data_IF_118166893811
#
_entry.id   IF_118166893811
#
_cell.length_a   1.000
_cell.length_b   1.000
_cell.length_c   1.000
_cell.angle_alpha   90.00
_cell.angle_beta   90.00
_cell.angle_gamma   90.00
#
_symmetry.space_group_name_H-M   'P 1'
#
loop_
_entity.id
_entity.type
_entity.pdbx_description
1 polymer ?
#
# COMPACT_ATOMS: atom_id res chain seq x y z
N UNK A 1 -16.44 12.54 -4.73
CA UNK A 1 -14.70 12.48 -4.48
C UNK A 1 -14.08 14.04 -4.62
N UNK A 2 -13.27 14.21 -3.77
CA UNK A 2 -12.53 16.10 -4.45
C UNK A 2 -11.83 15.37 -5.12
N UNK A 3 -12.07 16.04 -6.69
CA UNK A 3 -10.21 16.10 -7.52
C UNK A 3 -9.42 17.81 -7.27
N UNK A 4 -9.64 18.18 -6.01
CA UNK A 4 -8.74 19.89 -6.51
C UNK A 4 -8.11 19.46 -4.79
N UNK A 5 -6.89 20.04 -5.47
CA UNK A 5 -5.90 20.39 -4.82
C UNK A 5 -6.15 20.75 -3.22
N UNK A 6 -5.38 20.76 -2.18
CA UNK A 6 -5.38 21.33 -1.05
C UNK A 6 -5.30 22.73 -0.44
N UNK A 7 -5.93 23.15 -0.26
CA UNK A 7 -5.99 24.75 0.15
C UNK A 7 -4.26 24.91 1.11
N UNK A 8 -4.11 25.82 0.57
CA UNK A 8 -2.49 26.07 1.51
C UNK A 8 -3.03 26.15 3.26
N UNK A 9 -3.89 26.47 3.82
CA UNK A 9 -4.23 27.26 4.58
C UNK A 9 -5.22 26.47 5.88
N UNK A 10 -5.45 25.44 5.23
CA UNK A 10 -6.17 24.06 5.90
C UNK A 10 -5.42 23.61 7.05
N UNK A 11 -5.92 23.60 8.21
CA UNK A 11 -5.55 22.94 9.51
C UNK A 11 -4.96 21.79 9.59
N UNK A 12 -4.40 20.64 9.70
CA UNK A 12 -3.96 19.46 9.75
C UNK A 12 -5.52 18.77 9.68
N UNK A 13 -6.40 18.96 9.98
CA UNK A 13 -7.52 17.71 10.67
C UNK A 13 -8.53 18.16 9.36
N UNK A 14 -8.70 19.19 8.91
CA UNK A 14 -9.32 19.93 7.22
C UNK A 14 -7.91 19.12 6.15
N UNK A 15 -6.88 19.21 5.91
CA UNK A 15 -6.34 18.18 4.90
C UNK A 15 -6.38 16.75 5.37
N UNK A 16 -6.44 16.14 6.50
CA UNK A 16 -6.70 14.73 6.30
C UNK A 16 -8.42 14.31 6.30
N UNK A 17 -9.22 15.40 6.63
CA UNK A 17 -10.35 15.04 5.77
C UNK A 17 -10.61 14.81 4.19
N UNK A 18 -9.70 16.12 3.33
CA UNK A 18 -9.53 16.27 2.51
C UNK A 18 -8.80 14.87 1.78
N UNK A 19 -8.07 14.30 2.63
CA UNK A 19 -7.56 13.38 1.90
C UNK A 19 -8.02 11.99 1.77
N UNK A 20 -8.67 11.89 2.68
CA UNK A 20 -10.00 11.03 3.01
C UNK A 20 -11.17 10.69 2.08
N UNK A 21 -11.69 12.38 1.86
CA UNK A 21 -12.49 12.15 0.48
C UNK A 21 -12.34 12.02 -0.83
N UNK A 22 -10.86 11.67 -0.91
CA UNK A 22 -10.50 11.75 -2.43
C UNK A 22 -10.84 10.34 -2.86
N UNK A 23 -10.53 9.24 -1.75
CA UNK A 23 -10.80 8.06 -1.99
C UNK A 23 -12.17 6.89 -1.38
N UNK A 24 -12.53 8.34 -1.08
CA UNK A 24 -14.03 7.78 -0.17
C UNK A 24 -14.74 6.65 -0.84
N UNK A 25 -15.03 6.67 -1.94
CA UNK A 25 -15.55 5.72 -2.67
C UNK A 25 -15.58 4.07 -2.62
N UNK A 26 -14.21 4.04 -3.02
CA UNK A 26 -13.09 3.21 -2.67
C UNK A 26 -13.05 2.28 -0.78
N UNK A 27 -13.26 3.26 -0.01
CA UNK A 27 -13.29 3.44 1.17
C UNK A 27 -14.94 2.33 1.80
N UNK A 28 -15.93 3.18 1.04
CA UNK A 28 -17.22 2.95 1.54
C UNK A 28 -17.40 1.43 0.50
N UNK A 29 -17.07 1.08 -0.10
CA UNK A 29 -16.41 -0.22 -1.29
C UNK A 29 -15.95 -1.26 -0.24
N UNK A 30 -15.00 -1.10 0.06
CA UNK A 30 -14.51 -1.80 0.85
C UNK A 30 -14.56 -2.42 2.38
N UNK A 31 -15.43 -1.38 2.87
CA UNK A 31 -16.17 -1.62 4.40
C UNK A 31 -17.16 -2.38 3.91
N UNK A 32 -17.62 -1.89 2.76
CA UNK A 32 -19.24 -3.12 2.55
C UNK A 32 -18.90 -4.13 2.06
N UNK A 33 -17.20 -4.50 1.68
CA UNK A 33 -17.02 -6.15 1.40
C UNK A 33 -16.45 -6.95 2.27
N UNK A 34 -15.94 -5.72 3.90
CA UNK A 34 -15.48 -6.43 5.01
C UNK A 34 -16.72 -6.83 5.42
N UNK A 35 -17.81 -5.93 5.43
CA UNK A 35 -19.04 -6.36 6.08
C UNK A 35 -19.65 -7.92 5.66
N UNK A 36 -19.60 -7.67 4.33
CA UNK A 36 -20.39 -8.87 3.66
C UNK A 36 -19.73 -10.01 3.67
N UNK A 37 -18.05 -9.93 3.86
CA UNK A 37 -17.29 -11.17 3.71
C UNK A 37 -17.37 -11.65 5.67
N UNK A 38 -17.84 -10.49 6.58
CA UNK A 38 -18.19 -11.20 8.10
C UNK A 38 -19.17 -11.80 7.84
N UNK A 39 -20.24 -11.44 7.48
CA UNK A 39 -21.55 -11.91 7.71
C UNK A 39 -21.87 -13.42 6.82
N UNK A 40 -21.09 -13.49 5.46
CA UNK A 40 -21.91 -14.48 5.37
C UNK A 40 -20.33 -15.46 5.88
N UNK A 41 -19.11 -15.58 6.55
CA UNK A 41 -18.23 -16.40 7.24
C UNK A 41 -18.43 -16.58 8.58
N UNK A 42 -19.29 -15.94 9.39
CA UNK A 42 -19.90 -15.94 10.65
C UNK A 42 -20.40 -17.39 11.10
N UNK A 43 -20.81 -18.43 10.41
CA UNK A 43 -20.61 -19.65 10.59
C UNK A 43 -19.86 -20.55 9.47
N UNK A 44 -19.17 -20.50 9.24
CA UNK A 44 -18.22 -21.01 8.30
C UNK A 44 -17.14 -21.26 9.32
N UNK A 45 -16.49 -22.91 9.60
CA UNK A 45 -15.35 -22.92 10.05
C UNK A 45 -14.31 -22.27 9.50
N UNK A 46 -13.91 -22.01 8.17
CA UNK A 46 -13.17 -21.20 7.64
C UNK A 46 -13.12 -19.56 7.09
N UNK A 47 -12.38 -18.62 7.85
CA UNK A 47 -13.02 -17.09 7.75
C UNK A 47 -11.54 -16.31 7.29
N UNK A 48 -10.59 -17.48 6.51
CA UNK A 48 -10.07 -16.72 5.45
C UNK A 48 -9.73 -15.66 4.93
N UNK A 49 -10.87 -15.37 4.34
CA UNK A 49 -11.25 -14.49 3.43
C UNK A 49 -11.41 -13.29 3.96
N UNK A 50 -12.16 -13.19 4.96
CA UNK A 50 -12.41 -12.07 5.83
C UNK A 50 -11.47 -11.86 6.79
N UNK A 51 -10.40 -12.36 7.02
CA UNK A 51 -8.96 -12.26 7.39
C UNK A 51 -8.34 -11.30 6.81
N UNK A 52 -8.26 -11.93 5.28
CA UNK A 52 -7.35 -11.69 4.19
C UNK A 52 -7.71 -10.14 3.89
N UNK A 53 -9.09 -9.88 3.70
CA UNK A 53 -9.12 -8.27 3.03
C UNK A 53 -9.11 -7.14 4.07
N UNK A 54 -9.50 -7.90 5.43
CA UNK A 54 -8.99 -6.71 7.01
C UNK A 54 -8.09 -6.61 6.75
N UNK A 55 -6.95 -7.74 7.41
CA UNK A 55 -5.37 -7.24 6.74
C UNK A 55 -4.87 -6.17 5.91
N UNK A 56 -5.50 -6.83 4.68
CA UNK A 56 -4.85 -5.64 3.41
C UNK A 56 -5.53 -3.99 3.24
N UNK A 57 -6.67 -4.19 4.35
CA UNK A 57 -7.58 -3.41 4.21
C UNK A 57 -7.11 -2.39 5.36
N UNK A 58 -6.18 -3.24 6.80
CA UNK A 58 -5.91 -2.28 7.66
C UNK A 58 -4.24 -1.75 7.66
N UNK A 59 -3.57 -2.46 6.48
CA UNK A 59 -2.21 -2.29 5.84
C UNK A 59 -2.30 -0.97 5.23
N UNK A 60 -3.16 -0.84 4.14
CA UNK A 60 -3.69 0.04 3.01
C UNK A 60 -3.98 1.39 3.79
N UNK A 61 -4.70 1.47 5.10
CA UNK A 61 -5.00 2.80 6.03
C UNK A 61 -3.74 2.96 6.43
N UNK A 62 -2.79 2.40 7.11
CA UNK A 62 -1.41 2.18 7.49
C UNK A 62 -0.20 3.22 6.76
N UNK A 63 -0.50 2.58 5.17
CA UNK A 63 -0.36 3.48 4.45
C UNK A 63 -0.04 4.42 4.20
N UNK A 64 -1.47 4.99 4.22
CA UNK A 64 -2.13 6.25 4.15
C UNK A 64 -2.16 6.72 5.05
N UNK A 65 -2.46 6.87 6.07
CA UNK A 65 -1.46 7.38 7.58
C UNK A 65 -0.02 8.22 7.17
N UNK A 66 0.88 6.62 7.05
CA UNK A 66 2.35 7.39 6.62
C UNK A 66 2.26 8.16 5.72
N UNK A 67 2.02 8.38 4.86
CA UNK A 67 1.89 9.34 3.38
C UNK A 67 1.13 10.60 3.91
N UNK A 68 0.38 10.56 4.57
CA UNK A 68 0.17 11.87 4.91
C UNK A 68 0.65 12.07 6.50
N UNK A 69 1.51 11.87 7.02
CA UNK A 69 2.27 12.25 8.32
C UNK A 69 3.49 12.61 7.56
N UNK A 70 4.26 11.55 6.66
CA UNK A 70 5.15 12.27 6.21
C UNK A 70 6.30 10.84 5.64
N UNK A 71 6.61 10.58 4.41
CA UNK A 71 7.22 9.83 4.10
C UNK A 71 7.91 10.34 2.60
N UNK A 72 9.57 10.51 2.74
CA UNK A 72 10.54 11.09 2.19
C UNK A 72 10.62 10.19 0.53
N UNK A 73 10.75 8.68 0.78
CA UNK A 73 10.93 8.28 -0.33
C UNK A 73 9.67 8.04 -1.21
N UNK A 74 8.58 8.76 -1.51
CA UNK A 74 7.31 9.22 -2.04
C UNK A 74 7.88 9.77 -3.58
N UNK A 75 7.86 8.68 -4.74
CA UNK A 75 8.07 9.09 -6.15
C UNK A 75 6.74 9.51 -6.76
N UNK A 76 6.77 10.97 -6.79
CA UNK A 76 5.80 11.17 -7.53
C UNK A 76 5.98 11.42 -8.81
N UNK A 77 6.42 10.82 -9.57
CA UNK A 77 6.89 10.47 -11.19
C UNK A 77 5.75 9.08 -11.78
N UNK A 78 5.69 8.35 -9.99
CA UNK A 78 4.76 7.06 -10.39
C UNK A 78 2.87 7.49 -10.40
N UNK A 79 2.78 8.72 -10.19
CA UNK A 79 1.50 9.14 -10.14
C UNK A 79 0.85 9.61 -11.71
N UNK A 80 -0.03 9.54 -12.33
CA UNK A 80 -0.55 9.73 -13.52
C UNK A 80 -0.86 11.34 -12.94
N UNK A 81 -1.04 11.79 -14.44
CA UNK A 81 -1.27 13.77 -14.05
C UNK A 81 -2.03 14.03 -13.71
N UNK A 82 -3.14 13.21 -13.77
CA UNK A 82 -4.55 13.46 -13.36
C UNK A 82 -5.04 13.30 -11.88
N UNK A 83 -3.95 12.69 -10.90
CA UNK A 83 -4.11 12.82 -9.34
C UNK A 83 -2.92 13.50 -8.88
N UNK A 84 -2.05 14.13 -9.68
CA UNK A 84 -1.05 15.21 -9.00
C UNK A 84 -1.82 15.90 -7.95
N UNK A 85 -2.83 16.10 -8.20
CA UNK A 85 -3.44 17.11 -7.25
C UNK A 85 -3.50 16.27 -5.32
N UNK A 86 -3.31 14.77 -5.31
CA UNK A 86 -3.00 14.24 -4.08
C UNK A 86 -1.92 14.53 -3.71
N UNK A 87 -0.14 14.75 -4.33
CA UNK A 87 0.57 15.30 -3.42
C UNK A 87 0.54 16.28 -2.68
N UNK A 88 -0.60 17.62 -2.74
CA UNK A 88 -0.97 18.31 -2.33
C UNK A 88 -1.42 17.82 -0.77
N UNK A 89 -1.98 16.67 -0.48
CA UNK A 89 -2.32 16.35 0.65
C UNK A 89 -1.10 15.29 1.34
N UNK A 90 -0.19 15.55 0.76
CA UNK A 90 1.00 14.22 1.48
C UNK A 90 2.05 15.31 2.04
N UNK A 91 3.24 14.38 2.93
CA UNK A 91 4.07 15.61 3.33
C UNK A 91 5.70 14.06 3.07
N UNK A 92 5.62 14.73 1.77
CA UNK A 92 7.09 14.36 1.44
C UNK A 92 8.20 15.25 1.94
N UNK A 93 8.50 16.33 2.94
CA UNK A 93 9.50 17.01 3.44
C UNK A 93 10.26 16.03 4.69
N UNK A 94 9.62 15.58 5.16
CA UNK A 94 10.10 14.56 6.29
C UNK A 94 9.50 13.42 6.69
N UNK A 95 10.39 12.44 7.44
CA UNK A 95 10.06 11.05 7.87
C UNK A 95 9.43 11.26 9.09
N UNK A 96 8.22 10.74 9.05
CA UNK A 96 7.29 11.04 10.56
C UNK A 96 7.74 9.38 11.21
N UNK A 97 7.35 9.18 12.43
CA UNK A 97 7.94 8.43 13.32
C UNK A 97 6.96 7.37 13.28
N UNK A 98 6.08 7.88 13.14
CA UNK A 98 4.96 6.81 12.85
C UNK A 98 4.98 5.81 12.42
N UNK A 99 6.06 5.75 10.73
CA UNK A 99 6.13 4.71 10.03
C UNK A 99 6.94 3.55 10.56
N UNK A 100 7.95 3.87 10.91
CA UNK A 100 9.25 2.96 11.68
C UNK A 100 7.89 2.27 12.34
N UNK A 101 7.27 3.28 13.43
CA UNK A 101 6.92 2.06 14.64
C UNK A 101 5.27 1.49 13.43
N UNK A 102 4.99 1.87 12.57
CA UNK A 102 3.84 1.07 12.22
C UNK A 102 4.23 -0.27 11.40
N UNK A 103 5.75 0.10 10.86
CA UNK A 103 6.64 -1.04 10.30
C UNK A 103 6.65 -2.34 11.63
N UNK A 104 7.07 -1.66 12.26
CA UNK A 104 7.48 -2.78 13.35
C UNK A 104 6.58 -3.28 14.53
N UNK A 105 5.31 -2.82 14.31
CA UNK A 105 3.98 -3.25 14.92
C UNK A 105 3.83 -4.33 13.94
N UNK A 106 3.24 -4.09 12.12
CA UNK A 106 3.01 -5.12 11.47
C UNK A 106 3.89 -6.32 11.08
N UNK A 107 5.12 -6.57 11.58
CA UNK A 107 6.37 -7.57 11.87
C UNK A 107 5.89 -8.44 12.99
N UNK A 108 5.74 -7.23 13.63
CA UNK A 108 5.33 -7.99 15.54
C UNK A 108 3.84 -8.77 15.41
N UNK A 109 2.86 -8.50 14.59
CA UNK A 109 1.62 -9.34 14.12
C UNK A 109 2.27 -10.42 13.38
N UNK A 110 2.60 -10.27 12.41
CA UNK A 110 2.98 -11.23 11.23
C UNK A 110 3.87 -12.21 12.33
N UNK A 111 4.98 -11.85 12.93
CA UNK A 111 5.42 -13.30 14.10
C UNK A 111 4.29 -13.93 15.17
N UNK A 112 3.76 -12.89 15.19
CA UNK A 112 2.12 -13.34 16.18
C UNK A 112 1.44 -14.52 15.42
N UNK A 113 0.69 -14.23 14.39
CA UNK A 113 0.25 -15.12 13.36
C UNK A 113 0.80 -16.20 12.97
N UNK A 114 1.96 -16.11 12.24
CA UNK A 114 3.23 -17.70 12.35
C UNK A 114 2.91 -18.28 13.32
N UNK A 115 3.23 -17.55 14.50
CA UNK A 115 3.45 -18.43 15.79
C UNK A 115 2.17 -19.46 15.91
N UNK A 116 1.14 -18.86 16.12
CA UNK A 116 -0.48 -19.53 16.15
C UNK A 116 -0.57 -20.16 15.31
N UNK A 117 -0.09 -20.12 13.75
CA UNK A 117 0.10 -20.74 12.67
C UNK A 117 0.29 -22.31 13.25
N UNK A 118 1.92 -21.86 13.67
CA UNK A 118 2.55 -23.52 14.18
C UNK A 118 1.94 -23.93 15.15
N UNK A 119 0.91 -23.34 15.73
CA UNK A 119 0.01 -24.45 17.13
C UNK A 119 -0.99 -25.00 16.43
N UNK A 120 -1.59 -24.63 15.58
CA UNK A 120 -3.11 -25.22 15.31
C UNK A 120 -2.80 -26.60 14.52
N UNK A 121 -3.93 -27.49 15.34
CA UNK A 121 -3.71 -28.88 14.49
C UNK A 121 -4.32 -29.00 13.35
N UNK A 122 -5.64 -28.27 13.06
CA UNK A 122 -6.23 -28.46 11.64
C UNK A 122 -5.45 -27.48 10.88
N UNK A 123 -4.69 -28.58 9.76
CA UNK A 123 -4.19 -28.33 8.65
C UNK A 123 -4.56 -27.31 7.50
N UNK A 124 -6.08 -26.73 7.39
CA UNK A 124 -6.92 -26.30 7.07
C UNK A 124 -6.69 -24.75 7.45
N UNK A 125 -7.31 -24.35 9.00
CA UNK A 125 -6.87 -23.22 9.88
C UNK A 125 -5.23 -22.98 9.59
N UNK A 126 -4.41 -23.92 9.49
CA UNK A 126 -3.01 -23.65 9.36
C UNK A 126 -2.36 -23.19 8.62
N UNK A 127 -3.05 -23.68 7.47
CA UNK A 127 -2.89 -22.67 5.42
C UNK A 127 -3.09 -21.83 5.81
N UNK A 128 -4.40 -21.24 6.26
CA UNK A 128 -5.25 -19.93 6.20
C UNK A 128 -4.16 -19.15 7.16
N UNK A 129 -3.65 -19.59 8.42
CA UNK A 129 -2.84 -18.63 9.05
C UNK A 129 -1.51 -18.35 8.58
N UNK A 130 -1.28 -18.98 7.72
CA UNK A 130 0.09 -18.58 6.92
C UNK A 130 -0.10 -17.99 5.57
N UNK A 131 -1.13 -18.38 5.07
CA UNK A 131 -1.56 -17.40 3.88
C UNK A 131 -1.30 -15.60 4.74
N UNK A 132 -2.44 -15.86 5.36
CA UNK A 132 -2.63 -14.46 5.72
C UNK A 132 -1.60 -13.83 6.10
N UNK A 133 -1.06 -14.42 7.46
CA UNK A 133 1.04 -14.17 7.55
C UNK A 133 1.19 -13.78 6.98
N UNK A 134 1.72 -14.54 6.09
CA UNK A 134 2.68 -14.04 4.48
C UNK A 134 2.03 -12.72 3.85
N UNK A 135 1.01 -12.72 3.85
CA UNK A 135 0.55 -11.16 3.52
C UNK A 135 0.84 -9.75 4.08
N UNK A 136 0.25 -10.17 5.32
CA UNK A 136 0.97 -9.35 6.47
C UNK A 136 2.12 -8.85 6.06
N UNK A 137 3.07 -10.17 6.11
CA UNK A 137 4.62 -9.94 5.86
C UNK A 137 4.90 -9.00 4.55
N UNK A 138 4.24 -8.99 3.68
CA UNK A 138 4.21 -8.78 2.13
C UNK A 138 3.88 -7.08 2.42
N UNK A 139 2.79 -6.97 3.04
CA UNK A 139 2.53 -5.52 3.66
C UNK A 139 3.36 -4.74 4.49
N UNK A 140 4.33 -5.56 5.61
CA UNK A 140 5.06 -4.61 6.32
C UNK A 140 6.15 -4.66 5.87
N UNK A 141 6.85 -5.52 4.57
CA UNK A 141 7.70 -4.82 3.49
C UNK A 141 7.36 -3.76 2.66
N UNK A 142 6.37 -3.43 2.20
CA UNK A 142 6.25 -2.72 1.37
C UNK A 142 6.16 -1.26 2.24
N UNK A 143 6.03 -1.12 3.77
CA UNK A 143 6.44 0.31 4.58
C UNK A 143 7.64 0.13 5.15
N UNK A 144 8.68 -0.77 4.81
CA UNK A 144 10.11 -0.25 4.75
C UNK A 144 10.55 -0.10 3.56
N UNK A 145 9.75 -0.49 2.13
CA UNK A 145 9.84 0.49 1.15
C UNK A 145 9.61 1.58 1.03
N UNK A 146 8.86 2.05 1.76
CA UNK A 146 8.32 3.67 1.98
C UNK A 146 9.21 4.76 2.83
N UNK A 147 10.19 3.49 3.72
CA UNK A 147 10.99 4.11 4.49
C UNK A 147 12.48 4.81 3.93
N UNK A 148 13.12 3.64 2.88
CA UNK A 148 13.99 3.81 1.82
C UNK A 148 14.09 4.18 0.80
N UNK A 149 14.37 5.31 -0.08
CA UNK A 149 14.67 5.60 -1.00
C UNK A 149 15.11 4.35 -1.96
N UNK A 150 14.52 3.61 -2.12
CA UNK A 150 14.85 2.89 -3.05
C UNK A 150 14.71 2.91 -4.93
N UNK A 151 16.09 2.95 -5.33
CA UNK A 151 16.03 3.28 -6.73
C UNK A 151 15.15 2.17 -7.78
N UNK A 152 13.94 2.41 -7.64
CA UNK A 152 13.13 1.19 -8.84
C UNK A 152 14.04 1.12 -10.03
N UNK A 153 14.36 2.67 -10.46
CA UNK A 153 14.58 1.84 -12.19
C UNK A 153 16.27 1.38 -11.92
N UNK A 154 16.86 1.11 -11.05
CA UNK A 154 17.83 0.05 -10.96
C UNK A 154 17.28 -1.61 -10.47
N UNK A 155 16.04 -1.63 -10.18
CA UNK A 155 15.58 -2.83 -10.73
C UNK A 155 15.03 -3.43 -11.93
N UNK A 156 14.42 -2.35 -12.52
CA UNK A 156 14.01 -2.65 -13.76
C UNK A 156 15.36 -2.55 -14.91
N UNK A 157 16.43 -2.49 -14.82
CA UNK A 157 17.30 -1.74 -15.40
C UNK A 157 17.56 -2.91 -16.29
N UNK A 158 17.34 -4.47 -15.68
CA UNK A 158 17.78 -5.36 -16.51
C UNK A 158 16.76 -5.58 -17.60
N UNK A 159 15.32 -5.49 -17.71
CA UNK A 159 14.35 -5.54 -18.02
C UNK A 159 14.26 -4.27 -19.20
N UNK A 160 15.17 -3.34 -19.51
CA UNK A 160 14.87 -1.84 -20.26
C UNK A 160 16.06 -2.05 -20.94
N UNK A 161 16.81 -3.18 -20.97
CA UNK A 161 18.07 -2.99 -21.66
C UNK A 161 18.09 -2.48 -23.23
N UNK A 162 17.18 -2.73 -23.95
CA UNK A 162 16.77 -2.92 -24.95
C UNK A 162 16.49 -1.69 -25.88
N UNK A 163 16.07 -0.42 -24.83
CA UNK A 163 15.25 0.93 -25.90
C UNK A 163 16.57 1.66 -26.61
N UNK A 164 17.53 1.51 -25.99
CA UNK A 164 18.75 2.60 -26.73
C UNK A 164 18.91 1.46 -28.16
N UNK A 165 19.04 0.33 -28.96
CA UNK A 165 19.35 0.19 -29.43
C UNK A 165 18.12 0.29 -30.39
N UNK A 166 17.10 0.12 -30.13
CA UNK A 166 15.82 0.53 -31.04
C UNK A 166 15.77 2.05 -31.57
N UNK A 167 16.39 2.49 -30.96
CA UNK A 167 15.75 4.48 -31.37
C UNK A 167 17.68 4.08 -32.56
N UNK A 168 18.45 4.11 -31.89
CA UNK A 168 19.34 3.64 -33.30
C UNK A 168 19.23 3.28 -34.41
N UNK A 169 18.45 2.45 -34.78
CA UNK A 169 18.39 1.54 -35.93
C UNK A 169 16.62 2.21 -36.29
N UNK A 170 16.37 2.78 -35.89
CA UNK A 170 15.22 4.27 -36.47
C UNK A 170 15.52 5.21 -36.82
N UNK A 171 16.49 5.75 -36.23
CA UNK A 171 17.33 7.02 -36.97
C UNK A 171 17.97 6.59 -38.00
N UNK A 172 18.57 5.56 -38.38
CA UNK A 172 19.54 5.00 -39.58
C UNK A 172 18.62 4.73 -40.65
N UNK A 173 17.05 4.04 -40.18
CA UNK A 173 16.26 3.88 -40.99
C UNK A 173 15.71 5.44 -41.80
N UNK A 174 15.34 6.41 -41.00
CA UNK A 174 14.54 7.38 -41.62
C UNK A 174 15.47 8.68 -42.57
N UNK A 175 16.88 8.17 -42.62
CA UNK A 175 18.00 8.65 -43.06
C UNK A 175 18.43 8.24 -44.69
N UNK A 176 17.68 7.17 -45.19
CA UNK A 176 17.76 6.23 -46.47
C UNK A 176 16.86 6.47 -47.08
#
# INVERSE_FOLDING_TARGET
PNHQPCPPQLAVWGRFKGAVFTTIYHEVCVVGAVVFLALITVTEPNPTAFYTVTVLWLMRWSAKLNLFFGVRAFNERWLPDHLNYLVSYLRTDRLSAFLPISTAIGFFVTCLIFKSAATVPDLTQQLSLYLVGSLMLLASIEHLFLMFPVNEAALWRWARADEPQLRAVRVEKDEI
#
